data_IF_395289369378
#
_entry.id   IF_395289369378
#
_cell.length_a   1.000
_cell.length_b   1.000
_cell.length_c   1.000
_cell.angle_alpha   90.00
_cell.angle_beta   90.00
_cell.angle_gamma   90.00
#
_symmetry.space_group_name_H-M   'P 1'
#
loop_
_entity.id
_entity.type
_entity.pdbx_description
1 polymer ?
#
# COMPACT_ATOMS: atom_id res chain seq x y z
N UNK A 1 -10.80 6.04 -5.59
CA UNK A 1 -10.78 7.54 -5.38
C UNK A 1 -9.18 7.45 -5.94
N UNK A 2 -8.88 8.58 -7.01
CA UNK A 2 -7.47 8.85 -6.19
C UNK A 2 -7.24 10.06 -5.55
N UNK A 3 -6.10 9.32 -4.98
CA UNK A 3 -5.50 10.07 -3.52
C UNK A 3 -5.91 10.03 -2.24
N UNK A 4 -6.63 8.23 -2.01
CA UNK A 4 -7.02 7.98 -1.29
C UNK A 4 -5.89 7.48 -0.64
N UNK A 5 -5.15 7.36 0.93
CA UNK A 5 -4.16 6.75 1.22
C UNK A 5 -4.62 5.70 2.94
N UNK A 6 -2.96 4.88 2.88
CA UNK A 6 -3.68 4.19 3.86
C UNK A 6 -1.95 3.85 4.67
N UNK A 7 -1.56 4.19 6.13
CA UNK A 7 -0.63 4.04 6.88
C UNK A 7 -0.44 2.66 7.23
N UNK A 8 0.20 1.90 7.06
CA UNK A 8 0.16 0.65 8.24
C UNK A 8 1.83 0.48 8.72
N UNK A 9 1.52 0.07 10.09
CA UNK A 9 2.61 0.24 10.80
C UNK A 9 3.13 -1.49 11.45
N UNK A 10 3.87 -1.95 11.57
CA UNK A 10 4.53 -3.15 11.23
C UNK A 10 4.01 -3.50 12.80
N UNK A 11 2.88 -3.04 13.85
CA UNK A 11 2.36 -4.17 14.67
C UNK A 11 0.59 -4.10 14.29
N UNK A 12 0.51 -4.32 13.32
CA UNK A 12 -0.83 -4.57 12.46
C UNK A 12 -1.64 -3.37 12.43
N UNK A 13 -1.44 -2.00 13.12
CA UNK A 13 -2.22 -1.01 12.99
C UNK A 13 -2.32 -0.60 11.31
N UNK A 14 -3.14 -0.33 11.01
CA UNK A 14 -3.96 0.45 9.50
C UNK A 14 -4.70 1.59 10.09
N UNK A 15 -4.29 3.05 9.17
CA UNK A 15 -4.56 4.53 9.08
C UNK A 15 -5.50 4.46 8.27
N UNK A 16 -6.67 4.89 7.41
CA UNK A 16 -7.25 5.57 6.78
C UNK A 16 -7.51 3.78 5.45
N UNK A 17 -7.87 4.53 4.70
CA UNK A 17 -8.36 3.56 3.28
C UNK A 17 -7.90 3.40 1.99
N UNK A 18 -7.72 2.87 0.78
CA UNK A 18 -7.42 2.97 -0.08
C UNK A 18 -9.37 2.55 -0.96
N UNK A 19 -9.88 1.90 -0.54
CA UNK A 19 -11.23 1.70 -0.96
C UNK A 19 -11.72 0.16 -0.93
N UNK A 20 -10.68 -0.31 0.97
CA UNK A 20 -11.92 -1.62 1.38
C UNK A 20 -11.31 -2.84 0.20
N UNK A 21 -12.33 -3.90 1.06
CA UNK A 21 -11.97 -5.30 0.14
C UNK A 21 -10.63 -5.91 -0.18
N UNK A 22 -10.61 -7.07 -0.95
CA UNK A 22 -9.85 -7.89 -1.00
C UNK A 22 -8.37 -6.97 -1.90
N UNK A 23 -8.61 -5.78 -2.08
CA UNK A 23 -7.37 -5.13 -3.11
C UNK A 23 -6.45 -4.69 -1.59
N UNK A 24 -7.72 -4.18 -0.96
CA UNK A 24 -6.94 -3.44 0.19
C UNK A 24 -5.92 -3.88 1.63
N UNK A 25 -6.43 -5.43 1.66
CA UNK A 25 -5.45 -6.52 1.94
C UNK A 25 -4.53 -7.27 1.36
N UNK A 26 -4.17 -6.83 -0.01
CA UNK A 26 -2.96 -7.45 -0.79
C UNK A 26 -1.99 -6.57 -0.72
N UNK A 27 -2.71 -4.70 -0.55
CA UNK A 27 -2.09 -4.00 -0.37
C UNK A 27 -1.11 -3.85 0.75
N UNK A 28 -2.01 -4.44 1.85
CA UNK A 28 -1.13 -4.49 3.52
C UNK A 28 -0.16 -5.17 3.55
N UNK A 29 -0.74 -5.96 2.79
CA UNK A 29 0.59 -7.44 2.60
C UNK A 29 2.21 -7.18 2.08
N UNK A 30 1.76 -6.26 1.29
CA UNK A 30 2.87 -5.51 0.14
C UNK A 30 3.70 -4.79 0.86
N UNK A 31 2.59 -3.58 1.77
CA UNK A 31 3.10 -2.51 2.83
C UNK A 31 3.93 -3.09 3.43
N UNK A 32 3.85 -4.30 4.30
CA UNK A 32 4.69 -5.03 5.36
C UNK A 32 6.60 -5.49 4.41
N UNK A 33 6.04 -5.88 3.55
CA UNK A 33 7.33 -6.54 3.00
C UNK A 33 7.91 -4.87 2.65
N UNK A 34 7.68 -3.97 1.58
CA UNK A 34 8.13 -2.38 1.67
C UNK A 34 8.71 -1.97 2.84
N UNK A 35 7.95 -2.29 3.91
CA UNK A 35 8.99 -1.93 5.64
C UNK A 35 9.28 -2.50 5.66
N UNK A 36 9.68 -3.86 5.14
CA UNK A 36 10.90 -4.89 5.88
C UNK A 36 12.50 -4.39 4.87
N UNK A 37 11.96 -4.13 3.74
CA UNK A 37 12.83 -3.87 2.70
C UNK A 37 13.63 -2.47 2.55
N UNK A 38 13.18 -1.61 2.49
CA UNK A 38 12.70 -0.29 2.65
C UNK A 38 13.39 -0.11 1.14
N UNK A 39 12.38 -0.50 0.42
CA UNK A 39 12.05 -0.11 -1.27
C UNK A 39 10.84 0.04 -1.64
N UNK A 40 10.74 1.32 -2.00
CA UNK A 40 9.40 1.65 -2.77
C UNK A 40 9.02 1.02 -3.83
N UNK A 41 7.85 0.85 -4.21
CA UNK A 41 7.03 -0.14 -5.11
C UNK A 41 6.01 0.70 -5.58
N UNK A 42 5.57 0.46 -7.16
CA UNK A 42 4.17 0.55 -7.62
C UNK A 42 3.81 -1.06 -7.75
N UNK A 43 2.31 -1.17 -6.87
CA UNK A 43 1.34 -2.60 -6.99
C UNK A 43 0.18 -1.84 -8.10
N UNK A 44 0.10 -2.93 -9.04
CA UNK A 44 -0.97 -3.16 -9.38
C UNK A 44 -1.74 -3.70 -9.06
N UNK A 45 -3.43 -3.56 -8.06
CA UNK A 45 -4.34 -4.53 -8.32
C UNK A 45 -5.61 -4.23 -8.92
N UNK A 46 -5.35 -5.78 -9.88
CA UNK A 46 -6.76 -5.87 -10.37
C UNK A 46 -7.80 -6.31 -10.17
N UNK A 47 -8.76 -5.49 -9.76
CA UNK A 47 -10.41 -6.23 -10.01
C UNK A 47 -11.04 -6.32 -10.67
N UNK A 48 -10.67 -7.51 -11.34
CA UNK A 48 -11.91 -8.63 -12.25
C UNK A 48 -13.32 -8.66 -12.06
N UNK A 49 -13.90 -8.57 -12.97
CA UNK A 49 -15.77 -8.11 -12.88
C UNK A 49 -16.07 -9.41 -12.37
N UNK A 50 -15.13 -11.03 -12.14
CA UNK A 50 -16.14 -12.18 -11.97
C UNK A 50 -15.73 -12.13 -10.11
N UNK A 51 -14.39 -11.57 -9.68
CA UNK A 51 -14.10 -11.13 -8.32
C UNK A 51 -14.87 -10.66 -7.92
N UNK A 52 -15.04 -9.21 -8.20
CA UNK A 52 -16.19 -8.05 -7.71
C UNK A 52 -17.69 -9.05 -7.79
N UNK A 53 -17.87 -9.44 -8.51
CA UNK A 53 -19.23 -10.32 -8.63
C UNK A 53 -19.45 -11.06 -7.34
N UNK A 54 -18.27 -12.18 -6.88
CA UNK A 54 -18.87 -12.88 -6.44
C UNK A 54 -18.82 -12.18 -5.02
N UNK A 55 -17.90 -11.30 -4.72
CA UNK A 55 -17.78 -10.59 -3.16
C UNK A 55 -18.24 -9.51 -3.27
N UNK A 56 -19.82 -9.48 -4.22
CA UNK A 56 -20.45 -8.29 -3.69
C UNK A 56 -20.55 -6.65 -4.18
N UNK A 57 -18.88 -6.90 -4.84
CA UNK A 57 -18.36 -5.44 -4.49
C UNK A 57 -18.98 -4.91 -6.22
N UNK A 58 -19.22 -3.54 -6.21
CA UNK A 58 -19.69 -2.67 -7.88
C UNK A 58 -19.04 -2.63 -8.51
N UNK A 59 -17.40 -2.27 -7.91
CA UNK A 59 -16.33 -1.54 -8.81
C UNK A 59 -15.21 -3.06 -9.28
N UNK A 60 -15.44 -2.96 -10.37
CA UNK A 60 -14.79 -3.33 -11.64
C UNK A 60 -13.23 -2.80 -12.01
N UNK A 61 -11.81 -2.87 -12.27
CA UNK A 61 -11.36 -1.68 -12.31
C UNK A 61 -9.54 -2.48 -12.05
N UNK A 62 -8.86 -1.43 -12.49
CA UNK A 62 -7.23 -1.41 -12.22
C UNK A 62 -6.77 -0.15 -11.45
N UNK A 63 -6.33 -0.81 -9.98
CA UNK A 63 -6.32 0.42 -9.24
C UNK A 63 -4.42 0.42 -9.09
N UNK A 64 -3.91 1.85 -9.13
CA UNK A 64 -2.18 1.68 -8.69
C UNK A 64 -1.73 1.90 -7.63
N UNK A 65 -0.76 1.60 -6.89
CA UNK A 65 -0.61 2.51 -5.23
C UNK A 65 0.80 2.17 -5.09
N UNK A 66 0.87 3.56 -4.97
CA UNK A 66 2.18 3.68 -4.62
C UNK A 66 2.28 3.25 -3.18
N UNK A 67 3.74 2.73 -2.65
CA UNK A 67 4.17 2.16 -1.42
C UNK A 67 5.38 2.33 -1.36
N UNK A 68 5.44 3.27 -0.33
CA UNK A 68 6.73 3.72 -0.30
C UNK A 68 7.04 3.93 1.96
N UNK A 69 8.00 3.38 2.32
CA UNK A 69 8.64 3.44 3.58
C UNK A 69 8.09 5.04 4.30
N UNK A 70 7.68 5.20 5.19
CA UNK A 70 7.82 6.82 5.66
C UNK A 70 8.55 7.07 5.83
N UNK A 71 9.65 6.25 6.12
CA UNK A 71 11.30 6.71 6.26
C UNK A 71 12.06 7.42 5.16
N UNK A 72 11.35 7.10 3.92
CA UNK A 72 12.02 7.69 2.58
C UNK A 72 11.79 9.03 2.17
N UNK A 73 11.22 9.69 2.67
CA UNK A 73 10.90 10.94 2.49
C UNK A 73 11.93 12.06 3.29
N UNK A 74 11.98 11.58 4.61
CA UNK A 74 13.54 11.60 5.34
C UNK A 74 14.65 11.62 4.73
N UNK A 75 15.13 10.75 4.07
CA UNK A 75 16.36 10.40 3.19
C UNK A 75 16.61 11.32 2.15
N UNK A 76 15.76 11.86 1.33
CA UNK A 76 15.53 12.73 0.23
C UNK A 76 15.80 14.18 0.60
N UNK A 77 15.04 14.68 1.82
CA UNK A 77 14.97 16.05 2.06
C UNK A 77 16.14 16.16 3.55
N UNK A 78 16.72 15.27 3.79
CA UNK A 78 17.14 15.71 5.00
C UNK A 78 19.17 15.34 5.62
N UNK A 79 19.53 15.01 4.29
CA UNK A 79 20.90 14.71 4.60
C UNK A 79 21.14 13.46 5.48
N UNK A 80 20.76 12.61 5.93
CA UNK A 80 20.96 11.75 6.70
C UNK A 80 21.48 10.41 6.07
N UNK A 81 22.17 9.84 6.45
CA UNK A 81 23.11 8.32 6.29
C UNK A 81 22.25 7.78 7.17
N UNK A 82 21.63 6.68 6.93
CA UNK A 82 20.99 5.16 7.43
C UNK A 82 22.24 4.60 7.86
N UNK A 83 22.76 4.75 9.52
CA UNK A 83 23.03 3.41 9.83
C UNK A 83 22.04 2.85 10.00
N UNK A 84 21.73 1.44 10.25
CA UNK A 84 21.14 0.34 10.11
C UNK A 84 22.19 0.20 11.25
N UNK A 85 21.44 -0.03 12.86
CA UNK A 85 21.92 -0.94 13.66
C UNK A 85 20.96 -2.45 13.35
#
# INVERSE_FOLDING_TARGET
>A
HSGARMFIHRDGRAFGTIGGGSGELEIYLAALGVADELLPRLHQVTMTGDRAALEGMVCGGMMEVFIEPVNTFRALCGGGIIESE
#
